data_IF_015641590371
#
_entry.id   IF_015641590371
#
_cell.length_a   1.000
_cell.length_b   1.000
_cell.length_c   1.000
_cell.angle_alpha   90.00
_cell.angle_beta   90.00
_cell.angle_gamma   90.00
#
_symmetry.space_group_name_H-M   'P 1'
#
loop_
_entity.id
_entity.type
_entity.pdbx_description
1 polymer ?
#
# COMPACT_ATOMS: atom_id res chain seq x y z
N UNK A 1 -0.37 -16.69 6.18
CA UNK A 1 1.04 -15.73 6.13
C UNK A 1 2.20 -15.97 7.07
N UNK A 2 3.34 -15.39 6.72
CA UNK A 2 4.71 -15.27 7.46
C UNK A 2 5.04 -13.34 7.46
N UNK A 3 5.10 -13.04 8.63
CA UNK A 3 5.25 -12.11 8.51
C UNK A 3 6.71 -11.46 7.60
N UNK A 4 7.01 -10.96 6.85
CA UNK A 4 8.85 -10.32 6.21
C UNK A 4 9.31 -9.56 8.09
N UNK A 5 10.68 -9.53 7.83
CA UNK A 5 11.12 -8.65 8.83
C UNK A 5 11.03 -6.98 8.14
N UNK A 6 10.74 -6.40 9.53
CA UNK A 6 10.20 -4.96 9.51
C UNK A 6 11.59 -3.71 9.30
N UNK A 7 11.49 -2.89 8.62
CA UNK A 7 12.49 -1.99 8.04
C UNK A 7 12.24 -0.84 8.54
N UNK A 8 12.48 -0.10 9.77
CA UNK A 8 12.21 1.24 10.33
C UNK A 8 13.10 2.06 9.63
N UNK A 9 12.25 3.47 9.74
CA UNK A 9 13.06 4.91 8.71
C UNK A 9 13.34 4.53 7.44
N UNK A 10 13.03 3.88 6.18
CA UNK A 10 13.18 3.06 5.21
C UNK A 10 13.45 4.05 3.86
N UNK A 11 14.73 3.97 3.44
CA UNK A 11 15.57 5.36 2.82
C UNK A 11 15.97 6.58 3.57
N UNK A 12 15.65 6.43 4.97
CA UNK A 12 15.99 7.42 6.05
C UNK A 12 14.70 8.62 6.35
N UNK A 13 13.88 8.09 5.44
CA UNK A 13 12.24 8.52 5.86
C UNK A 13 11.72 7.95 7.17
N UNK A 14 11.40 9.19 7.89
CA UNK A 14 10.69 8.77 8.96
C UNK A 14 9.48 7.48 8.43
N UNK A 15 9.36 6.60 9.57
CA UNK A 15 8.07 5.59 9.09
C UNK A 15 8.83 3.98 9.41
N UNK A 16 8.06 3.08 8.43
CA UNK A 16 8.13 1.49 8.57
C UNK A 16 7.94 1.26 7.62
N UNK A 17 8.55 -0.13 7.10
CA UNK A 17 8.08 -0.87 5.80
C UNK A 17 8.10 -2.16 6.33
N UNK A 18 7.08 -3.33 5.97
CA UNK A 18 7.51 -4.56 6.58
C UNK A 18 6.37 -5.35 5.32
N UNK A 19 6.08 -7.06 5.56
CA UNK A 19 5.32 -7.28 4.99
C UNK A 19 4.96 -9.04 5.03
N UNK A 20 4.24 -9.18 4.66
CA UNK A 20 3.86 -10.62 4.31
C UNK A 20 3.86 -11.75 3.55
N UNK A 21 4.00 -12.74 3.56
CA UNK A 21 4.45 -13.58 2.41
C UNK A 21 3.94 -15.41 2.58
N UNK A 22 2.85 -15.45 1.86
CA UNK A 22 2.26 -17.15 2.07
C UNK A 22 3.61 -18.20 1.79
N UNK A 23 2.82 -19.04 2.80
CA UNK A 23 4.27 -20.34 2.94
C UNK A 23 4.58 -20.12 0.93
N UNK A 24 3.60 -20.50 -0.05
CA UNK A 24 4.39 -21.16 -1.41
C UNK A 24 5.22 -19.88 -1.88
N UNK A 25 5.26 -18.41 -1.47
CA UNK A 25 5.66 -17.53 -2.11
C UNK A 25 4.88 -17.03 -3.02
N UNK A 26 4.28 -17.70 -3.60
CA UNK A 26 2.95 -16.96 -4.32
C UNK A 26 2.15 -16.00 -4.66
N UNK A 27 2.28 -15.32 -2.98
CA UNK A 27 1.25 -14.06 -2.63
C UNK A 27 2.51 -13.20 -1.54
N UNK A 28 2.59 -12.28 -2.04
CA UNK A 28 2.99 -10.86 -0.97
C UNK A 28 2.60 -10.15 -0.82
N UNK A 29 2.69 -9.20 0.22
CA UNK A 29 1.76 -8.10 1.03
C UNK A 29 3.13 -7.42 0.98
N UNK A 30 3.70 -6.20 0.70
CA UNK A 30 4.42 -5.16 0.88
C UNK A 30 3.52 -3.83 1.67
N UNK A 31 3.64 -3.38 2.85
CA UNK A 31 3.04 -2.03 3.76
C UNK A 31 4.31 -1.31 3.97
N UNK A 32 4.17 0.25 3.34
CA UNK A 32 5.21 1.06 4.07
C UNK A 32 4.49 1.96 4.19
N UNK A 33 4.99 3.06 5.73
CA UNK A 33 3.95 3.29 5.66
C UNK A 33 5.45 4.84 6.01
N UNK A 34 5.04 5.89 5.60
CA UNK A 34 5.83 7.27 5.66
C UNK A 34 5.26 7.94 6.93
N UNK A 35 5.96 8.61 7.38
CA UNK A 35 5.58 9.73 8.49
C UNK A 35 6.18 11.08 8.38
N UNK A 36 5.16 12.21 7.66
CA UNK A 36 5.45 13.26 7.16
C UNK A 36 5.47 14.38 8.33
N UNK A 37 5.77 15.59 8.03
CA UNK A 37 5.83 16.81 8.87
C UNK A 37 3.91 17.22 9.26
N UNK A 38 3.34 16.89 8.14
CA UNK A 38 1.97 17.60 8.26
C UNK A 38 1.19 16.70 7.43
N UNK A 39 -0.44 16.72 7.73
CA UNK A 39 -1.31 16.50 6.55
C UNK A 39 -1.05 16.70 4.84
N UNK A 40 -0.52 17.95 5.16
CA UNK A 40 -0.37 18.69 3.24
C UNK A 40 1.11 17.84 2.86
N UNK A 41 2.00 17.82 3.60
CA UNK A 41 2.93 16.57 2.95
C UNK A 41 2.99 15.77 2.95
N UNK A 42 2.03 15.03 3.76
CA UNK A 42 1.64 13.76 3.29
C UNK A 42 0.35 13.49 2.38
N UNK A 43 -0.34 14.44 2.01
CA UNK A 43 -0.90 14.59 0.83
C UNK A 43 -0.32 14.52 -0.51
N UNK A 44 1.16 15.46 -0.54
CA UNK A 44 1.75 15.56 -1.52
C UNK A 44 2.75 14.07 -2.10
N UNK A 45 3.39 13.46 -0.89
CA UNK A 45 3.81 12.54 -0.49
C UNK A 45 2.61 11.10 -1.66
N UNK A 46 1.39 10.99 -1.73
CA UNK A 46 0.02 10.95 -2.06
C UNK A 46 0.27 10.83 -3.44
N UNK A 47 0.08 12.29 -3.77
CA UNK A 47 0.39 12.44 -4.92
C UNK A 47 1.36 11.73 -5.90
N UNK A 48 2.62 12.17 -5.73
CA UNK A 48 3.83 11.45 -6.31
C UNK A 48 3.45 10.21 -5.93
N UNK A 49 3.41 9.35 -5.56
CA UNK A 49 2.90 7.65 -5.80
C UNK A 49 1.78 7.46 -6.70
N UNK A 50 0.84 8.29 -6.67
CA UNK A 50 0.24 7.97 -7.77
C UNK A 50 0.34 8.21 -9.00
N UNK A 51 1.55 9.25 -9.08
CA UNK A 51 2.12 9.09 -10.70
C UNK A 51 3.10 8.05 -10.89
N UNK A 52 3.32 7.55 -10.11
CA UNK A 52 4.38 6.55 -10.16
C UNK A 52 3.87 4.88 -10.07
N UNK A 53 2.11 4.79 -10.00
CA UNK A 53 2.39 3.69 -10.51
C UNK A 53 1.90 3.16 -11.61
N UNK A 54 1.85 3.47 -12.45
CA UNK A 54 1.93 3.28 -13.42
C UNK A 54 3.47 2.17 -14.03
N UNK A 55 4.05 2.23 -13.20
CA UNK A 55 5.47 1.39 -13.23
C UNK A 55 5.06 0.37 -12.73
N UNK A 56 4.37 -0.06 -11.91
CA UNK A 56 3.87 -1.16 -10.97
C UNK A 56 3.17 -1.60 -11.79
N UNK A 57 1.72 -1.07 -11.84
CA UNK A 57 0.26 -1.68 -12.50
C UNK A 57 -0.15 -1.26 -13.85
N UNK A 58 -0.43 -2.12 -14.34
CA UNK A 58 -1.40 -1.53 -15.82
C UNK A 58 -2.77 -0.84 -15.52
N UNK A 59 -3.35 -0.92 -13.99
CA UNK A 59 -4.52 -0.87 -14.16
C UNK A 59 -5.03 0.76 -13.85
N UNK A 60 -5.29 1.11 -13.87
CA UNK A 60 -6.12 2.78 -14.20
C UNK A 60 -6.48 2.76 -12.28
N UNK A 61 -6.23 3.93 -11.64
CA UNK A 61 -6.63 4.37 -10.35
C UNK A 61 -7.67 4.40 -10.25
N UNK A 62 -8.47 4.07 -9.20
CA UNK A 62 -10.02 4.37 -8.84
C UNK A 62 -10.29 4.90 -7.43
N UNK A 63 -10.74 5.87 -6.58
CA UNK A 63 -11.11 6.19 -5.33
C UNK A 63 -11.35 4.90 -4.51
N UNK A 64 -10.61 4.74 -3.48
CA UNK A 64 -11.14 3.71 -2.39
C UNK A 64 -11.59 4.89 -1.21
N UNK A 65 -12.30 3.68 -0.26
CA UNK A 65 -13.04 4.52 0.93
C UNK A 65 -12.08 4.12 2.13
N UNK A 66 -11.26 4.26 2.20
CA UNK A 66 -9.87 4.34 3.10
C UNK A 66 -9.08 5.16 3.10
N UNK A 67 -9.08 5.82 4.53
CA UNK A 67 -8.31 7.09 5.00
C UNK A 67 -8.52 7.82 4.33
N UNK A 68 -8.12 8.99 4.30
CA UNK A 68 -8.42 10.15 3.25
C UNK A 68 -7.46 10.16 1.85
N UNK A 69 -8.40 10.45 1.15
CA UNK A 69 -7.78 10.49 -0.31
C UNK A 69 -7.30 9.31 -0.65
N UNK A 70 -7.87 7.96 -0.52
CA UNK A 70 -7.71 6.72 -0.96
C UNK A 70 -7.77 6.28 -2.70
N UNK A 71 -6.72 5.48 -3.34
CA UNK A 71 -7.06 5.47 -4.36
C UNK A 71 -6.33 3.94 -4.57
N UNK A 72 -7.38 2.88 -4.87
CA UNK A 72 -6.52 2.04 -5.65
C UNK A 72 -6.08 1.60 -7.13
N UNK A 73 -4.98 0.95 -7.32
CA UNK A 73 -5.32 0.54 -8.60
C UNK A 73 -4.53 -0.90 -8.87
N UNK A 74 -5.38 -1.90 -9.76
CA UNK A 74 -5.27 -3.19 -10.20
C UNK A 74 -5.14 -3.76 -11.41
N UNK A 75 -4.11 -4.57 -11.58
CA UNK A 75 -4.10 -5.35 -12.73
C UNK A 75 -2.71 -6.00 -12.77
N UNK A 76 -2.29 -6.89 -14.03
CA UNK A 76 -1.29 -7.38 -14.55
C UNK A 76 0.23 -6.04 -14.28
N UNK A 77 0.96 -6.96 -13.85
CA UNK A 77 2.61 -5.99 -14.03
C UNK A 77 2.80 -5.52 -15.14
N UNK A 78 3.78 -4.46 -15.37
CA UNK A 78 3.87 -4.20 -17.57
C UNK A 78 4.37 -5.60 -17.61
N UNK A 79 5.31 -5.84 -16.86
CA UNK A 79 5.95 -7.61 -17.54
C UNK A 79 4.55 -8.60 -17.86
N UNK A 80 3.55 -8.64 -17.32
CA UNK A 80 2.30 -9.54 -17.22
C UNK A 80 3.20 -11.17 -16.10
N UNK A 81 4.53 -10.84 -15.61
CA UNK A 81 4.85 -12.01 -14.82
C UNK A 81 4.19 -12.03 -13.30
N UNK A 82 3.35 -10.93 -13.10
CA UNK A 82 2.31 -11.37 -11.87
C UNK A 82 0.90 -10.09 -12.03
N UNK A 83 0.24 -10.60 -11.17
CA UNK A 83 -1.06 -9.54 -10.51
C UNK A 83 -0.67 -8.80 -9.15
N UNK A 84 -0.67 -7.43 -9.78
CA UNK A 84 -0.67 -6.26 -8.98
C UNK A 84 -1.86 -5.61 -8.49
N UNK A 85 -2.26 -5.34 -7.10
CA UNK A 85 -3.09 -4.42 -6.48
C UNK A 85 -2.14 -3.30 -5.79
N UNK A 86 -2.54 -2.11 -5.78
CA UNK A 86 -1.85 -1.12 -4.66
C UNK A 86 -2.64 -0.23 -4.10
N UNK A 87 -2.75 -0.06 -2.99
CA UNK A 87 -3.94 0.48 -2.20
C UNK A 87 -3.04 1.90 -1.63
N UNK A 88 -3.30 3.07 -1.87
CA UNK A 88 -2.74 3.94 -1.46
C UNK A 88 -3.41 5.12 -0.12
N UNK A 89 -3.17 5.90 0.81
CA UNK A 89 -4.02 6.56 1.28
C UNK A 89 -3.34 7.36 2.30
N UNK A 90 -4.00 8.39 2.88
CA UNK A 90 -3.61 9.67 3.81
C UNK A 90 -4.10 8.78 5.31
N UNK A 91 -3.43 8.86 6.67
CA UNK A 91 -4.24 9.13 7.40
C UNK A 91 -3.96 10.06 8.56
N UNK A 92 -4.21 11.58 8.61
CA UNK A 92 -3.43 12.44 9.37
C UNK A 92 -1.80 12.70 8.65
N UNK A 93 -1.00 12.93 9.54
CA UNK A 93 0.38 12.67 8.28
C UNK A 93 0.99 11.84 8.00
N UNK A 94 0.89 10.82 7.98
CA UNK A 94 1.07 9.40 7.51
C UNK A 94 0.56 8.76 6.45
N UNK A 95 1.67 8.66 4.76
CA UNK A 95 1.31 7.91 4.09
C UNK A 95 1.36 6.77 3.68
N UNK A 96 0.37 6.04 3.61
CA UNK A 96 0.91 4.76 3.41
C UNK A 96 0.31 4.15 2.39
N UNK A 97 1.57 2.57 1.98
CA UNK A 97 1.41 2.24 0.35
C UNK A 97 1.36 1.03 0.82
N UNK A 98 0.46 0.41 0.46
CA UNK A 98 0.22 -1.38 0.33
C UNK A 98 0.08 -2.09 -1.03
N UNK A 99 1.06 -2.88 -1.35
CA UNK A 99 1.29 -3.64 -2.34
C UNK A 99 0.71 -4.76 -2.47
N UNK A 100 -0.10 -5.32 -3.04
CA UNK A 100 -0.47 -6.77 -3.30
C UNK A 100 0.20 -7.52 -4.76
N UNK A 101 0.78 -8.55 -4.05
CA UNK A 101 1.85 -8.84 -5.45
C UNK A 101 1.06 -10.78 -5.01
N UNK A 102 0.52 -11.66 -6.81
CA UNK A 102 0.10 -12.61 -6.22
C UNK A 102 0.36 -13.28 -8.21
N UNK A 103 -0.30 -14.75 -8.19
CA UNK A 103 0.33 -15.16 -9.72
C UNK A 103 -0.94 -14.66 -10.72
N UNK A 104 -0.35 -14.68 -11.83
CA UNK A 104 -1.21 -13.80 -12.97
C UNK A 104 -2.59 -14.22 -12.85
N UNK A 105 -2.66 -15.49 -12.71
CA UNK A 105 -3.94 -16.03 -12.70
C UNK A 105 -4.56 -16.31 -11.48
N UNK A 106 -4.47 -15.56 -10.42
CA UNK A 106 -5.04 -15.42 -8.76
C UNK A 106 -4.50 -14.38 -8.30
N UNK A 107 -5.97 -13.33 -8.90
CA UNK A 107 -5.48 -12.14 -8.50
C UNK A 107 -6.43 -11.93 -7.03
N UNK A 108 -5.68 -11.17 -6.22
CA UNK A 108 -6.50 -11.12 -5.29
C UNK A 108 -7.43 -10.04 -5.34
N UNK A 109 -8.68 -10.82 -4.08
CA UNK A 109 -9.89 -10.35 -4.52
C UNK A 109 -10.11 -8.57 -4.07
N UNK A 110 -10.40 -8.24 -4.63
CA UNK A 110 -11.02 -6.45 -4.05
C UNK A 110 -11.43 -6.19 -2.10
N UNK A 111 -12.20 -7.17 -1.85
CA UNK A 111 -11.97 -6.97 -0.59
C UNK A 111 -11.73 -7.39 0.24
N UNK A 112 -10.61 -7.94 -0.15
CA UNK A 112 -9.19 -8.28 0.41
C UNK A 112 -8.32 -7.12 0.62
N UNK A 113 -8.33 -6.64 -0.06
CA UNK A 113 -7.41 -4.90 -0.25
C UNK A 113 -8.18 -4.15 0.72
N UNK A 114 -9.58 -3.59 0.63
CA UNK A 114 -10.01 -3.35 1.47
C UNK A 114 -9.94 -3.28 2.68
N UNK A 115 -10.21 -5.07 3.58
CA UNK A 115 -9.80 -4.92 4.41
C UNK A 115 -8.83 -4.72 5.36
N UNK A 116 -7.57 -5.14 4.48
CA UNK A 116 -6.52 -4.99 5.23
C UNK A 116 -5.91 -3.11 4.92
N UNK A 117 -6.68 -2.66 4.16
CA UNK A 117 -6.10 -1.03 4.00
C UNK A 117 -7.07 -0.67 5.47
N UNK A 118 -8.27 -0.81 5.17
CA UNK A 118 -9.27 -0.90 6.81
C UNK A 118 -8.61 -0.87 8.26
N UNK A 119 -8.06 -2.47 8.30
CA UNK A 119 -7.24 -2.44 9.09
C UNK A 119 -5.91 -1.25 9.57
N UNK A 120 -5.10 -1.37 8.46
CA UNK A 120 -4.09 -0.80 8.63
C UNK A 120 -4.51 1.07 9.17
N UNK A 121 -5.47 1.49 8.32
CA UNK A 121 -6.10 2.48 8.56
C UNK A 121 -6.35 2.78 10.38
N UNK A 122 -6.82 1.89 11.11
CA UNK A 122 -7.57 2.01 11.99
C UNK A 122 -6.17 1.75 13.45
N UNK A 123 -5.32 0.91 12.83
CA UNK A 123 -3.74 0.72 13.29
C UNK A 123 -3.13 1.98 13.86
N UNK A 124 -3.27 2.68 12.17
CA UNK A 124 -2.70 4.02 12.20
C UNK A 124 -3.17 4.94 13.11
N UNK A 125 -4.43 5.29 12.95
CA UNK A 125 -5.26 6.45 14.01
C UNK A 125 -4.67 5.83 15.82
N UNK A 126 -5.12 4.84 16.02
CA UNK A 126 -4.49 4.02 17.06
C UNK A 126 -2.64 4.31 17.39
N UNK A 127 -2.07 4.73 16.75
CA UNK A 127 -0.92 4.49 17.53
C UNK A 127 -0.47 5.95 16.82
N UNK A 128 -0.81 6.78 16.17
CA UNK A 128 -0.38 7.92 15.93
C UNK A 128 -1.61 9.38 15.38
N UNK A 129 -1.44 9.99 17.37
CA UNK A 129 -2.28 11.44 17.67
C UNK A 129 -2.22 12.52 16.47
N UNK A 130 -3.36 12.70 15.92
CA UNK A 130 -3.45 13.78 14.91
C UNK A 130 -2.66 15.37 15.57
#
# INVERSE_FOLDING_TARGET
>A
FTAMPVTTNPGGQPGVSGGFTNSAGTRVIGDTIMILPDATAAATALDGAKSALGSNVTGAPAPASVGSNGVVASGPSPDNSKFVAVLLFTEGKACTTIEFDSAPDDPVPPEVVMDIGQKQDDAIKQGLPA
#
